data_IF_851272965194
#
_entry.id   IF_851272965194
#
_cell.length_a   1.000
_cell.length_b   1.000
_cell.length_c   1.000
_cell.angle_alpha   90.00
_cell.angle_beta   90.00
_cell.angle_gamma   90.00
#
_symmetry.space_group_name_H-M   'P 1'
#
loop_
_entity.id
_entity.type
_entity.pdbx_description
1 polymer ?
#
# COMPACT_ATOMS: atom_id res chain seq x y z
N UNK A 1 7.61 15.41 33.29
CA UNK A 1 7.51 16.85 33.05
C UNK A 1 6.31 17.34 31.90
N UNK A 2 5.71 17.75 32.71
CA UNK A 2 4.40 18.32 31.98
C UNK A 2 4.56 19.02 30.77
N UNK A 3 3.97 18.51 29.77
CA UNK A 3 3.87 19.33 28.31
C UNK A 3 2.62 19.68 28.55
N UNK A 4 2.46 21.19 27.92
CA UNK A 4 1.71 21.93 28.13
C UNK A 4 0.89 21.87 26.88
N UNK A 5 -0.22 21.01 26.17
CA UNK A 5 -1.03 21.17 25.22
C UNK A 5 -1.27 22.76 24.43
N UNK A 6 -0.36 22.97 23.57
CA UNK A 6 -0.82 24.78 22.73
C UNK A 6 -1.35 23.91 21.59
N UNK A 7 -2.37 23.48 21.28
CA UNK A 7 -2.94 23.32 19.85
C UNK A 7 -3.19 24.77 19.87
N UNK A 8 -2.73 25.51 19.41
CA UNK A 8 -2.80 26.74 18.34
C UNK A 8 -3.20 25.95 17.22
N UNK A 9 -5.07 26.44 17.08
CA UNK A 9 -5.37 25.77 15.41
C UNK A 9 -4.91 27.39 14.68
N UNK A 10 -3.52 26.55 13.85
CA UNK A 10 -3.34 27.15 13.09
C UNK A 10 -3.94 27.46 11.60
N UNK A 11 -4.60 28.21 11.33
CA UNK A 11 -5.49 29.03 10.68
C UNK A 11 -4.97 28.26 8.79
N UNK A 12 -5.60 27.03 8.67
CA UNK A 12 -5.07 25.70 7.79
C UNK A 12 -6.07 26.63 6.64
N UNK A 13 -5.44 27.33 6.16
CA UNK A 13 -5.35 27.59 4.37
C UNK A 13 -5.45 26.64 3.51
N UNK A 14 -6.49 26.16 2.51
CA UNK A 14 -6.65 25.49 1.26
C UNK A 14 -5.08 25.99 0.78
N UNK A 15 -4.23 24.98 0.75
CA UNK A 15 -3.23 24.92 -0.67
C UNK A 15 -3.99 25.30 -1.81
N UNK A 16 -3.22 26.04 -2.84
CA UNK A 16 -3.71 27.28 -3.43
C UNK A 16 -4.17 26.23 -4.82
N UNK A 17 -5.02 26.77 -6.05
CA UNK A 17 -5.19 26.02 -6.77
C UNK A 17 -4.10 25.65 -7.63
N UNK A 18 -4.56 23.99 -8.26
CA UNK A 18 -3.37 23.40 -9.12
C UNK A 18 -3.24 24.25 -10.02
N UNK A 19 -1.66 24.40 -10.01
CA UNK A 19 -1.17 25.20 -11.68
C UNK A 19 -0.31 23.80 -12.04
N UNK A 20 -0.32 23.93 -13.69
CA UNK A 20 0.63 22.92 -14.75
C UNK A 20 1.84 22.47 -14.29
N UNK A 21 2.34 23.63 -13.33
CA UNK A 21 3.90 23.25 -13.35
C UNK A 21 4.27 22.29 -12.23
N UNK A 22 3.27 22.20 -11.01
CA UNK A 22 3.12 21.04 -10.19
C UNK A 22 2.63 19.61 -10.50
N UNK A 23 1.94 19.63 -11.13
CA UNK A 23 2.32 18.10 -11.91
C UNK A 23 2.95 17.52 -12.47
N UNK A 24 4.23 18.65 -13.18
CA UNK A 24 4.91 18.36 -13.57
C UNK A 24 6.50 18.11 -12.81
N UNK A 25 6.28 18.98 -11.88
CA UNK A 25 7.17 18.84 -10.66
C UNK A 25 7.58 17.65 -9.60
N UNK A 26 6.02 17.04 -9.79
CA UNK A 26 5.35 16.01 -8.91
C UNK A 26 5.68 14.82 -9.60
N UNK A 27 5.50 14.75 -10.64
CA UNK A 27 6.48 13.65 -11.89
C UNK A 27 8.01 13.58 -12.05
N UNK A 28 8.70 15.17 -12.17
CA UNK A 28 9.83 14.68 -12.20
C UNK A 28 10.64 14.47 -10.62
N UNK A 29 9.99 15.25 -10.26
CA UNK A 29 10.58 14.28 -8.69
C UNK A 29 10.40 12.70 -7.98
N UNK A 30 9.37 12.22 -8.68
CA UNK A 30 9.53 10.16 -9.14
C UNK A 30 10.25 9.89 -9.79
N UNK A 31 10.50 10.79 -11.28
CA UNK A 31 11.63 9.97 -11.88
C UNK A 31 13.08 10.56 -11.29
N UNK A 32 13.20 11.09 -10.62
CA UNK A 32 14.99 11.56 -9.49
C UNK A 32 14.78 10.52 -8.68
N UNK A 33 13.52 10.31 -7.62
CA UNK A 33 13.62 9.01 -7.15
C UNK A 33 14.04 8.04 -7.47
N UNK A 34 13.60 7.41 -8.87
CA UNK A 34 13.84 6.20 -9.59
C UNK A 34 15.53 6.39 -10.19
N UNK A 35 15.89 7.73 -10.21
CA UNK A 35 16.96 7.63 -10.54
C UNK A 35 18.03 7.28 -9.15
N UNK A 36 17.34 7.43 -7.92
CA UNK A 36 18.87 7.25 -7.24
C UNK A 36 18.32 5.92 -6.72
N UNK A 37 17.15 5.43 -6.76
CA UNK A 37 17.10 3.89 -6.24
C UNK A 37 17.69 2.67 -7.52
N UNK A 38 17.69 3.65 -8.63
CA UNK A 38 19.13 2.54 -9.19
C UNK A 38 20.13 2.81 -9.30
N UNK A 39 20.78 4.06 -8.89
CA UNK A 39 22.35 4.30 -8.46
C UNK A 39 22.71 4.04 -7.10
N UNK A 40 22.02 4.10 -6.44
CA UNK A 40 21.97 2.84 -4.94
C UNK A 40 22.33 1.36 -5.15
N UNK A 41 21.39 1.22 -5.92
CA UNK A 41 21.54 -0.47 -6.29
C UNK A 41 22.79 -1.17 -6.45
N UNK A 42 23.07 -2.06 -5.27
CA UNK A 42 24.67 -2.72 -4.67
C UNK A 42 24.29 -4.24 -5.69
N UNK A 43 25.12 -3.89 -7.11
CA UNK A 43 25.08 -5.24 -7.68
C UNK A 43 25.87 -6.19 -7.16
N UNK A 44 25.33 -7.34 -7.04
CA UNK A 44 26.44 -8.57 -6.79
C UNK A 44 26.32 -9.66 -7.27
N UNK A 45 26.90 -10.81 -7.06
CA UNK A 45 26.67 -12.57 -7.36
C UNK A 45 25.25 -13.11 -6.97
N UNK A 46 24.25 -12.12 -6.16
CA UNK A 46 23.38 -12.80 -5.66
C UNK A 46 22.23 -12.16 -6.12
N UNK A 47 22.20 -10.89 -6.61
CA UNK A 47 21.16 -9.77 -7.53
C UNK A 47 21.45 -8.55 -7.04
N UNK A 48 20.62 -7.67 -7.37
CA UNK A 48 20.66 -6.55 -6.75
C UNK A 48 20.25 -6.54 -5.47
N UNK A 49 20.46 -5.46 -4.59
CA UNK A 49 20.44 -5.37 -3.33
C UNK A 49 20.34 -3.51 -3.03
N UNK A 50 19.78 -3.16 -1.70
CA UNK A 50 20.05 -1.96 -1.36
C UNK A 50 20.21 -1.60 0.17
N UNK A 51 20.79 -0.17 0.35
CA UNK A 51 20.92 -0.05 1.91
C UNK A 51 19.81 0.03 2.15
N UNK A 52 19.64 -0.50 3.94
CA UNK A 52 18.44 -0.75 4.59
C UNK A 52 19.09 -0.10 6.06
N UNK A 53 18.61 0.90 6.44
CA UNK A 53 19.16 1.08 7.72
C UNK A 53 19.11 -0.24 9.31
N UNK A 54 19.76 -0.19 10.06
CA UNK A 54 19.55 -1.31 11.16
C UNK A 54 18.89 -0.39 12.36
N UNK A 55 17.69 -0.50 12.73
CA UNK A 55 17.08 0.35 14.13
C UNK A 55 17.11 -0.57 15.30
N UNK A 56 18.11 0.22 16.44
CA UNK A 56 17.85 -0.47 17.58
C UNK A 56 16.65 -0.29 18.42
N UNK A 57 16.56 -0.52 19.43
CA UNK A 57 15.44 -1.18 20.14
C UNK A 57 14.69 0.55 21.21
N UNK A 58 15.96 1.61 21.08
CA UNK A 58 16.04 2.66 21.42
C UNK A 58 15.41 3.85 20.03
N UNK A 59 14.87 2.63 18.61
CA UNK A 59 14.40 3.44 17.63
C UNK A 59 15.03 4.43 16.85
N UNK A 60 16.55 4.28 17.14
CA UNK A 60 17.80 4.95 16.59
C UNK A 60 18.74 4.56 15.57
N UNK A 61 18.91 4.93 14.42
CA UNK A 61 19.94 3.78 13.31
C UNK A 61 21.20 3.44 14.33
N UNK A 62 21.38 2.51 14.30
CA UNK A 62 23.02 1.48 14.71
C UNK A 62 23.79 1.25 13.67
N UNK A 63 23.46 1.04 12.40
CA UNK A 63 24.06 0.40 11.40
C UNK A 63 23.14 0.76 9.64
N UNK A 64 24.14 0.44 8.47
CA UNK A 64 23.60 0.47 7.25
C UNK A 64 23.78 -1.26 7.01
N UNK A 65 22.91 -2.00 6.67
CA UNK A 65 23.02 -3.85 6.51
C UNK A 65 22.45 -3.42 4.71
N UNK A 66 23.15 -4.71 4.05
CA UNK A 66 22.28 -5.34 3.02
C UNK A 66 21.85 -6.35 2.47
N UNK A 67 20.77 -6.69 1.61
CA UNK A 67 20.20 -8.04 1.30
C UNK A 67 18.97 -8.22 2.30
N UNK A 68 18.56 -6.93 2.94
CA UNK A 68 16.82 -7.48 4.09
C UNK A 68 15.96 -7.67 2.54
N UNK A 69 15.32 -8.72 3.47
CA UNK A 69 14.28 -9.45 1.90
C UNK A 69 12.82 -8.63 1.78
N UNK A 70 12.60 -8.05 2.95
CA UNK A 70 11.07 -7.24 3.74
C UNK A 70 10.68 -7.00 2.64
N UNK A 71 9.16 -6.89 2.47
CA UNK A 71 8.60 -5.91 1.61
C UNK A 71 8.67 -4.54 2.18
N UNK A 72 8.66 -4.35 3.38
CA UNK A 72 9.00 -2.82 4.29
C UNK A 72 9.63 -2.10 3.99
N UNK A 73 10.96 -2.50 4.34
CA UNK A 73 12.27 -1.96 4.33
C UNK A 73 13.28 -2.04 3.75
N UNK A 74 12.88 -3.41 2.98
CA UNK A 74 13.96 -4.48 2.19
C UNK A 74 13.87 -3.98 0.79
N UNK A 75 14.52 -4.95 0.33
CA UNK A 75 14.98 -5.39 -1.27
C UNK A 75 13.47 -5.62 -2.27
N UNK A 76 12.89 -6.47 -1.20
CA UNK A 76 11.37 -6.90 -2.42
C UNK A 76 10.39 -5.31 -2.35
N UNK A 77 11.00 -4.54 -1.04
CA UNK A 77 9.76 -3.45 -1.39
C UNK A 77 10.60 -2.69 -2.67
N UNK A 78 11.43 -2.18 -2.87
CA UNK A 78 11.84 -1.66 -3.53
C UNK A 78 11.76 -2.47 -4.98
N UNK A 79 12.30 -3.45 -5.32
CA UNK A 79 11.87 -4.50 -6.55
C UNK A 79 10.87 -3.88 -6.85
N UNK A 80 9.38 -4.14 -5.54
CA UNK A 80 7.98 -4.01 -6.30
C UNK A 80 7.49 -2.64 -6.62
N UNK A 81 7.99 -1.69 -6.32
CA UNK A 81 8.26 -0.65 -6.70
C UNK A 81 8.48 -0.13 -7.75
N UNK A 82 10.19 -0.80 -8.05
CA UNK A 82 10.82 -0.74 -9.39
C UNK A 82 9.73 -1.09 -10.52
N UNK A 83 9.26 -2.30 -10.10
CA UNK A 83 8.53 -3.17 -10.90
C UNK A 83 7.21 -2.05 -12.04
N UNK A 84 6.58 -1.63 -10.75
CA UNK A 84 5.46 -0.71 -11.34
C UNK A 84 6.06 1.07 -11.82
N UNK A 85 6.95 1.84 -11.22
CA UNK A 85 7.61 2.89 -11.92
C UNK A 85 8.04 2.39 -13.17
N UNK A 86 8.82 1.69 -13.42
CA UNK A 86 9.79 1.00 -14.51
C UNK A 86 8.59 1.08 -15.71
N UNK A 87 7.49 0.78 -16.08
CA UNK A 87 6.80 0.46 -16.70
C UNK A 87 6.22 2.19 -16.96
N UNK A 88 5.42 2.48 -15.41
CA UNK A 88 4.75 3.91 -15.59
C UNK A 88 5.18 5.42 -16.25
N UNK A 89 6.51 4.97 -15.58
CA UNK A 89 7.35 6.24 -16.00
C UNK A 89 8.24 6.12 -17.45
N UNK A 90 8.10 4.92 -17.78
CA UNK A 90 8.76 4.67 -18.91
C UNK A 90 10.53 4.50 -18.87
N UNK A 91 10.82 3.53 -17.72
CA UNK A 91 12.44 3.13 -17.54
C UNK A 91 12.28 2.38 -17.65
N UNK A 92 13.35 1.84 -18.85
CA UNK A 92 13.61 0.58 -19.14
C UNK A 92 15.23 0.05 -17.82
N UNK A 93 15.62 0.76 -17.39
CA UNK A 93 16.83 1.03 -16.29
C UNK A 93 16.68 0.20 -14.74
N UNK A 94 15.25 0.30 -14.97
CA UNK A 94 14.49 0.39 -13.44
C UNK A 94 13.78 -0.57 -14.17
N UNK A 95 13.15 -1.24 -14.68
CA UNK A 95 12.50 -2.40 -15.19
C UNK A 95 12.66 -3.83 -15.24
N UNK A 96 14.58 -3.48 -15.88
CA UNK A 96 15.52 -4.60 -15.69
C UNK A 96 16.09 -4.64 -14.32
N UNK A 97 16.31 -3.81 -13.53
CA UNK A 97 16.81 -3.72 -12.36
C UNK A 97 15.61 -4.89 -11.53
N UNK A 98 14.35 -3.97 -11.77
CA UNK A 98 13.05 -4.76 -11.03
C UNK A 98 13.12 -6.07 -11.79
N UNK A 99 13.07 -6.44 -12.75
CA UNK A 99 13.01 -7.94 -12.77
C UNK A 99 14.13 -8.80 -12.90
N UNK A 100 15.35 -8.42 -12.55
CA UNK A 100 16.62 -9.20 -11.56
C UNK A 100 16.42 -9.39 -10.29
N UNK A 101 15.74 -7.98 -9.51
CA UNK A 101 15.77 -8.60 -8.29
C UNK A 101 14.52 -9.71 -7.61
N UNK A 102 13.31 -9.37 -8.61
CA UNK A 102 12.79 -10.45 -8.78
C UNK A 102 12.68 -12.06 -8.32
N UNK A 103 13.35 -11.82 -9.38
CA UNK A 103 14.02 -13.11 -10.07
C UNK A 103 15.08 -13.78 -9.05
N UNK A 104 16.00 -13.23 -8.79
CA UNK A 104 17.14 -13.38 -6.94
C UNK A 104 16.41 -13.39 -5.99
N UNK A 105 15.29 -13.02 -5.25
CA UNK A 105 14.41 -13.09 -4.25
C UNK A 105 13.75 -14.27 -4.28
N UNK A 106 13.07 -15.05 -5.42
CA UNK A 106 12.21 -15.54 -5.86
C UNK A 106 12.70 -17.25 -5.85
N UNK A 107 14.07 -16.92 -6.43
CA UNK A 107 15.06 -18.00 -6.50
C UNK A 107 15.86 -18.64 -4.87
N UNK A 108 16.13 -17.56 -4.83
CA UNK A 108 17.25 -17.50 -3.21
C UNK A 108 16.01 -17.61 -1.95
N UNK A 109 14.90 -18.32 -2.16
CA UNK A 109 13.91 -18.35 -0.75
C UNK A 109 14.10 -18.96 0.08
N UNK A 110 14.70 -18.53 1.43
CA UNK A 110 15.32 -19.16 2.65
C UNK A 110 13.97 -20.28 3.17
N UNK A 111 14.30 -20.92 3.44
CA UNK A 111 13.84 -22.24 4.29
C UNK A 111 13.95 -22.49 5.73
N UNK A 112 12.72 -22.96 6.33
CA UNK A 112 13.38 -23.00 7.81
C UNK A 112 11.76 -22.54 8.81
N UNK A 113 12.23 -22.91 10.01
CA UNK A 113 10.97 -22.50 11.15
C UNK A 113 11.33 -21.25 11.52
N UNK A 114 12.10 -20.40 11.26
CA UNK A 114 12.57 -19.20 11.90
C UNK A 114 12.27 -18.10 10.87
N UNK A 115 11.51 -18.80 9.41
CA UNK A 115 11.62 -17.71 8.37
C UNK A 115 10.32 -16.98 8.63
N UNK A 116 10.28 -15.25 8.66
CA UNK A 116 8.85 -15.10 9.13
C UNK A 116 7.85 -14.81 7.73
N UNK A 117 6.95 -15.18 7.74
CA UNK A 117 5.99 -15.71 6.99
C UNK A 117 4.91 -14.60 6.53
N UNK A 118 4.35 -13.53 7.21
CA UNK A 118 3.57 -12.65 6.79
C UNK A 118 4.13 -11.16 5.59
N UNK A 119 3.58 -10.36 5.43
CA UNK A 119 3.29 -9.72 4.52
C UNK A 119 3.93 -8.72 3.99
N UNK A 120 4.38 -7.93 5.37
CA UNK A 120 5.49 -6.75 5.11
C UNK A 120 6.06 -7.04 5.55
N UNK A 121 6.37 -8.51 6.55
CA UNK A 121 7.75 -8.57 7.30
C UNK A 121 7.34 -10.68 7.01
N UNK A 122 7.79 -10.88 6.20
CA UNK A 122 8.16 -11.94 5.76
C UNK A 122 7.91 -12.67 4.05
N UNK A 123 7.99 -13.61 4.15
CA UNK A 123 8.08 -14.47 2.74
C UNK A 123 6.74 -14.30 2.01
N UNK A 124 5.41 -14.03 2.60
CA UNK A 124 4.45 -13.77 1.97
C UNK A 124 4.20 -12.31 0.92
N UNK A 125 4.74 -11.06 1.23
CA UNK A 125 5.10 -10.16 0.76
C UNK A 125 6.00 -10.56 -1.01
N UNK A 126 6.60 -11.15 -0.66
CA UNK A 126 7.70 -11.53 -2.33
C UNK A 126 6.90 -12.49 -2.61
N UNK A 127 5.69 -12.96 -2.21
CA UNK A 127 4.34 -13.51 -3.40
C UNK A 127 4.12 -12.72 -4.55
N UNK A 128 4.06 -11.09 -4.11
CA UNK A 128 3.70 -10.27 -5.06
C UNK A 128 4.27 -10.00 -5.72
N UNK A 129 5.70 -9.96 -5.71
CA UNK A 129 6.66 -10.09 -7.08
C UNK A 129 6.45 -11.35 -7.92
N UNK A 130 5.67 -12.13 -7.88
CA UNK A 130 5.44 -13.26 -8.48
C UNK A 130 5.19 -13.14 -10.04
N UNK A 131 5.52 -13.49 -10.87
CA UNK A 131 4.68 -13.65 -12.36
C UNK A 131 3.05 -14.41 -12.55
N UNK A 132 2.29 -14.52 -13.06
CA UNK A 132 1.25 -14.89 -13.53
C UNK A 132 1.31 -16.39 -13.60
N UNK A 133 1.35 -16.99 -12.81
CA UNK A 133 1.78 -18.50 -12.48
C UNK A 133 2.70 -19.12 -11.27
N UNK A 134 3.37 -18.48 -10.93
CA UNK A 134 4.58 -18.45 -9.52
C UNK A 134 3.68 -19.42 -8.61
N UNK A 135 4.61 -20.26 -8.44
CA UNK A 135 4.09 -21.03 -7.20
C UNK A 135 4.47 -19.98 -5.77
N UNK A 136 3.04 -20.05 -5.20
CA UNK A 136 2.59 -19.46 -3.73
C UNK A 136 2.50 -20.51 -2.43
N UNK A 137 3.36 -20.33 -1.90
CA UNK A 137 3.46 -21.53 -0.54
C UNK A 137 2.66 -21.11 0.42
N UNK A 138 2.17 -22.42 0.54
CA UNK A 138 1.12 -22.16 2.14
C UNK A 138 1.69 -21.83 3.22
N UNK A 139 2.10 -20.55 3.72
CA UNK A 139 2.64 -20.61 5.06
C UNK A 139 1.72 -20.10 6.07
N UNK A 140 2.27 -20.06 7.91
CA UNK A 140 1.50 -20.09 8.47
C UNK A 140 2.41 -19.04 9.49
N UNK A 141 1.53 -17.81 10.74
CA UNK A 141 1.63 -16.63 11.72
C UNK A 141 1.27 -17.19 12.64
N UNK A 142 2.62 -16.82 13.85
CA UNK A 142 1.82 -16.66 14.91
C UNK A 142 1.16 -15.71 15.50
N UNK A 143 1.52 -14.87 14.66
CA UNK A 143 1.14 -13.19 14.75
C UNK A 143 -0.62 -13.36 13.82
N UNK A 144 -1.42 -12.58 14.52
CA UNK A 144 -2.74 -11.92 13.71
C UNK A 144 -3.15 -11.35 12.41
N UNK A 145 -2.30 -10.45 12.66
CA UNK A 145 -2.33 -8.94 12.14
C UNK A 145 -2.00 -8.57 10.44
N UNK A 146 -1.58 -7.53 9.74
CA UNK A 146 -1.78 -7.37 8.23
C UNK A 146 0.07 -7.88 8.13
N UNK A 147 0.87 -6.91 9.22
CA UNK A 147 2.58 -7.39 9.39
C UNK A 147 3.08 -8.22 8.86
N UNK A 148 3.13 -8.87 9.87
CA UNK A 148 3.22 -10.29 10.20
C UNK A 148 2.74 -11.52 10.26
N UNK A 149 1.30 -11.35 10.60
CA UNK A 149 0.83 -12.15 11.13
C UNK A 149 -0.21 -13.28 9.80
N UNK A 150 -1.38 -13.80 9.88
CA UNK A 150 -2.06 -14.35 8.92
C UNK A 150 -2.86 -13.70 8.55
N UNK A 151 -3.39 -12.34 8.68
CA UNK A 151 -4.14 -11.49 7.67
C UNK A 151 -3.14 -11.26 6.77
N UNK A 152 -2.13 -10.92 7.28
CA UNK A 152 -1.36 -10.74 5.54
C UNK A 152 -1.02 -11.71 5.14
N UNK A 153 -1.12 -13.23 5.12
CA UNK A 153 -0.70 -14.13 4.34
C UNK A 153 -2.06 -14.12 3.53
N UNK A 154 -3.16 -14.06 4.50
CA UNK A 154 -4.94 -14.28 3.46
C UNK A 154 -5.01 -12.82 2.69
N UNK A 155 -4.72 -11.96 2.70
CA UNK A 155 -4.89 -11.02 1.65
C UNK A 155 -3.49 -11.08 0.38
N UNK A 156 -2.18 -11.88 0.91
CA UNK A 156 -1.60 -12.56 -0.44
C UNK A 156 -2.41 -13.60 -1.31
N UNK A 157 -2.87 -14.34 -0.36
CA UNK A 157 -3.34 -15.22 -0.87
C UNK A 157 -4.88 -14.98 -1.75
N UNK A 158 -5.53 -14.17 -1.14
CA UNK A 158 -6.67 -13.51 -2.20
C UNK A 158 -6.07 -12.74 -3.41
N UNK A 159 -5.24 -12.16 -2.95
CA UNK A 159 -4.39 -11.32 -4.22
C UNK A 159 -3.65 -12.21 -5.71
N UNK A 160 -3.18 -13.56 -4.91
CA UNK A 160 -2.43 -14.26 -6.16
C UNK A 160 -3.60 -15.53 -6.38
N UNK A 161 -5.04 -15.64 -5.66
CA UNK A 161 -6.19 -16.01 -6.29
C UNK A 161 -5.68 -17.66 -6.09
N UNK A 162 -4.93 -17.85 -4.91
CA UNK A 162 -4.14 -19.29 -4.65
C UNK A 162 -5.01 -19.95 -3.24
N UNK A 163 -5.12 -21.22 -3.02
CA UNK A 163 -5.01 -22.07 -1.93
C UNK A 163 -6.31 -21.41 -1.16
N UNK A 164 -7.52 -21.67 -2.08
CA UNK A 164 -8.60 -20.99 -0.98
C UNK A 164 -8.56 -22.16 0.17
N UNK A 165 -8.31 -23.05 0.49
CA UNK A 165 -8.44 -24.36 1.43
C UNK A 165 -7.81 -23.95 2.23
N UNK A 166 -6.35 -22.68 2.19
CA UNK A 166 -5.73 -22.47 3.28
C UNK A 166 -6.50 -21.15 3.28
N UNK A 167 -6.87 -20.21 2.66
CA UNK A 167 -7.36 -19.20 3.07
C UNK A 167 -8.63 -19.22 4.36
N UNK A 168 -9.76 -20.70 4.05
CA UNK A 168 -10.36 -21.20 4.61
C UNK A 168 -9.89 -21.41 6.37
N UNK A 169 -8.13 -22.27 5.98
CA UNK A 169 -8.03 -22.44 7.52
C UNK A 169 -7.56 -21.02 8.02
N UNK A 170 -6.95 -20.25 7.79
CA UNK A 170 -6.63 -18.88 7.72
C UNK A 170 -7.60 -18.32 9.04
N UNK A 171 -8.85 -18.05 8.07
CA UNK A 171 -10.27 -17.90 8.53
C UNK A 171 -10.72 -18.36 9.66
N UNK A 172 -10.54 -19.72 9.60
CA UNK A 172 -10.97 -20.20 11.09
C UNK A 172 -9.86 -20.06 12.22
N UNK A 173 -8.85 -20.00 12.35
CA UNK A 173 -7.66 -19.54 12.68
C UNK A 173 -8.24 -18.14 13.26
N UNK A 174 -8.04 -16.97 12.46
CA UNK A 174 -8.48 -15.38 13.00
C UNK A 174 -9.56 -15.80 13.90
N UNK A 175 -10.55 -16.40 13.40
CA UNK A 175 -11.64 -16.28 14.33
C UNK A 175 -11.30 -17.45 15.69
N UNK A 176 -10.45 -17.72 15.60
CA UNK A 176 -10.24 -18.94 17.09
C UNK A 176 -9.35 -17.72 18.08
N UNK A 177 -8.63 -17.03 17.29
CA UNK A 177 -7.55 -15.88 18.29
C UNK A 177 -8.03 -14.73 18.48
N UNK A 178 -9.14 -14.58 17.92
CA UNK A 178 -9.98 -13.35 18.24
C UNK A 178 -10.90 -13.76 19.63
N UNK A 179 -11.03 -12.57 20.51
CA UNK A 179 -11.52 -12.37 22.10
C UNK A 179 -12.58 -11.49 21.64
N UNK A 180 -13.74 -12.08 22.32
CA UNK A 180 -14.89 -11.60 22.04
C UNK A 180 -15.03 -10.55 22.76
N UNK A 181 -15.63 -9.22 22.48
CA UNK A 181 -15.77 -7.77 23.30
C UNK A 181 -16.96 -7.73 23.64
N UNK A 182 -17.09 -6.73 24.22
CA UNK A 182 -18.87 -6.26 24.62
C UNK A 182 -19.50 -5.99 23.17
N UNK A 183 -18.17 -5.24 22.36
CA UNK A 183 -18.74 -4.59 20.95
C UNK A 183 -17.73 -5.25 19.93
N UNK A 184 -18.17 -6.16 19.29
CA UNK A 184 -17.32 -6.83 18.30
C UNK A 184 -16.09 -7.60 18.74
N UNK A 185 -14.98 -8.24 18.07
CA UNK A 185 -14.40 -9.15 18.34
C UNK A 185 -12.60 -8.02 18.36
N UNK A 186 -11.69 -8.81 18.92
CA UNK A 186 -10.49 -8.01 18.89
C UNK A 186 -9.41 -9.38 19.01
N UNK A 187 -8.11 -8.68 18.30
CA UNK A 187 -6.90 -9.18 17.87
C UNK A 187 -6.18 -9.16 18.94
N UNK A 188 -5.56 -9.47 20.49
CA UNK A 188 -4.12 -9.46 20.95
C UNK A 188 -2.93 -10.20 19.81
N UNK A 189 -2.04 -8.94 20.27
CA UNK A 189 -0.67 -10.07 20.46
C UNK A 189 -0.25 -11.06 21.14
N UNK A 190 -0.90 -12.22 21.00
CA UNK A 190 -0.63 -13.51 22.20
C UNK A 190 1.27 -13.50 22.10
N UNK A 191 1.88 -13.07 21.37
CA UNK A 191 3.66 -13.10 21.44
C UNK A 191 4.13 -12.17 22.34
N UNK A 192 3.83 -11.11 22.69
CA UNK A 192 4.14 -9.82 23.42
C UNK A 192 2.91 -10.10 25.17
N UNK A 193 3.69 -10.06 25.66
CA UNK A 193 3.42 -9.66 27.42
C UNK A 193 2.36 -9.05 27.78
N UNK A 194 1.90 -8.57 28.77
CA UNK A 194 1.16 -7.44 29.37
C UNK A 194 0.52 -6.28 28.42
N UNK A 195 0.67 -5.12 28.41
CA UNK A 195 0.27 -4.03 27.61
C UNK A 195 0.66 -4.06 26.51
N UNK A 196 1.55 -4.58 26.10
CA UNK A 196 2.57 -5.10 25.04
C UNK A 196 1.26 -6.10 23.98
N UNK A 197 1.12 -6.47 24.27
CA UNK A 197 0.05 -7.32 23.85
C UNK A 197 -1.43 -7.12 23.76
N UNK A 198 -1.81 -5.84 23.53
CA UNK A 198 -3.22 -5.34 23.40
C UNK A 198 -3.41 -5.47 22.30
N UNK A 199 -5.00 -5.59 21.99
CA UNK A 199 -5.47 -5.42 20.49
C UNK A 199 -5.09 -3.79 20.41
N UNK A 200 -5.14 -3.64 19.03
CA UNK A 200 -4.87 -2.63 18.43
C UNK A 200 -6.24 -2.17 17.33
N UNK A 201 -6.13 -0.37 17.15
CA UNK A 201 -6.75 -0.27 16.04
C UNK A 201 -5.80 0.44 14.78
N UNK A 202 -6.47 0.46 13.92
CA UNK A 202 -5.87 0.73 12.14
C UNK A 202 -5.38 -0.67 11.52
N UNK A 203 -4.44 0.12 10.33
CA UNK A 203 -4.06 -1.31 9.69
C UNK A 203 -3.31 -2.02 9.56
N UNK A 204 -1.59 -1.71 9.79
CA UNK A 204 -0.47 -2.62 10.23
C UNK A 204 -0.86 -3.72 10.94
N UNK A 205 -1.02 -3.34 12.36
CA UNK A 205 -1.16 -4.32 13.60
C UNK A 205 -2.73 -4.32 14.32
N UNK A 206 -3.71 -3.87 12.88
CA UNK A 206 -4.69 -3.81 14.02
C UNK A 206 -6.21 -3.62 13.62
N UNK A 207 -7.26 -4.07 13.56
CA UNK A 207 -8.68 -4.58 13.66
C UNK A 207 -9.10 -4.18 11.57
N UNK A 208 -8.23 -2.56 11.66
CA UNK A 208 -8.61 -2.58 10.08
C UNK A 208 -8.17 -3.50 9.03
N UNK A 209 -6.71 -3.64 9.58
CA UNK A 209 -6.29 -5.02 8.62
C UNK A 209 -6.77 -6.19 8.26
N UNK A 210 -7.15 -6.63 9.77
CA UNK A 210 -7.88 -7.92 9.62
C UNK A 210 -9.03 -7.84 8.94
N UNK A 211 -10.41 -6.99 9.10
CA UNK A 211 -11.15 -6.59 8.33
C UNK A 211 -10.97 -6.56 6.89
N UNK A 212 -10.36 -6.00 6.14
CA UNK A 212 -9.68 -6.00 5.04
C UNK A 212 -9.31 -7.13 4.17
N UNK A 213 -8.19 -7.86 4.79
CA UNK A 213 -8.10 -9.14 4.75
C UNK A 213 -9.12 -10.25 4.31
N UNK A 214 -10.65 -9.94 5.54
CA UNK A 214 -11.38 -11.12 5.76
C UNK A 214 -11.82 -10.40 4.33
N UNK A 215 -12.13 -9.75 4.78
CA UNK A 215 -13.10 -8.96 3.11
C UNK A 215 -12.45 -8.86 1.28
N UNK A 216 -11.53 -8.71 1.24
CA UNK A 216 -10.73 -9.67 0.04
C UNK A 216 -11.08 -10.59 -0.10
N UNK A 217 -10.65 -11.57 1.11
CA UNK A 217 -10.93 -13.03 0.29
C UNK A 217 -12.36 -13.61 0.17
N UNK A 218 -13.21 -13.07 0.89
CA UNK A 218 -14.73 -13.13 0.73
C UNK A 218 -14.74 -12.37 -0.69
N UNK A 219 -14.21 -11.83 -1.15
CA UNK A 219 -14.53 -11.07 -2.55
C UNK A 219 -14.03 -12.43 -3.68
N UNK A 220 -12.66 -12.75 -3.63
CA UNK A 220 -11.93 -13.83 -4.54
C UNK A 220 -13.06 -15.20 -3.91
N UNK A 221 -13.38 -15.25 -2.79
CA UNK A 221 -14.14 -16.48 -2.69
C UNK A 221 -15.21 -16.76 -2.18
N UNK A 222 -16.30 -16.51 -2.87
CA UNK A 222 -17.83 -16.55 -1.95
C UNK A 222 -17.82 -17.52 -0.89
N UNK A 223 -17.61 -18.87 -0.97
CA UNK A 223 -17.87 -19.71 -0.28
C UNK A 223 -17.23 -19.35 1.57
N UNK A 224 -16.10 -18.80 1.17
CA UNK A 224 -15.47 -17.70 2.73
C UNK A 224 -16.52 -16.65 3.34
N UNK A 225 -17.51 -15.88 2.33
CA UNK A 225 -18.76 -14.99 2.67
C UNK A 225 -19.23 -15.31 4.31
N UNK A 226 -19.69 -16.34 4.47
CA UNK A 226 -20.26 -16.84 5.45
C UNK A 226 -19.47 -16.43 6.68
N UNK A 227 -18.22 -17.16 6.73
CA UNK A 227 -17.20 -16.67 8.14
C UNK A 227 -16.50 -16.13 7.90
N UNK A 228 -15.92 -15.50 7.08
CA UNK A 228 -15.24 -13.85 7.13
C UNK A 228 -15.68 -12.81 6.69
N UNK A 229 -17.03 -12.64 6.20
CA UNK A 229 -17.86 -11.50 6.52
C UNK A 229 -18.38 -10.74 7.68
N UNK A 230 -18.95 -11.73 8.43
CA UNK A 230 -19.40 -11.88 9.87
C UNK A 230 -17.85 -11.36 10.51
N UNK A 231 -16.81 -11.71 10.64
CA UNK A 231 -15.41 -11.90 11.43
C UNK A 231 -15.08 -10.52 10.85
N UNK A 232 -14.95 -9.90 9.88
CA UNK A 232 -14.60 -8.75 9.23
C UNK A 232 -15.79 -7.31 9.99
N UNK A 233 -17.24 -8.05 10.29
CA UNK A 233 -18.04 -7.01 10.72
C UNK A 233 -17.70 -6.89 12.03
N UNK A 234 -17.38 -7.67 12.98
CA UNK A 234 -16.93 -7.86 14.43
C UNK A 234 -15.56 -7.05 14.53
N UNK A 235 -14.46 -6.53 13.38
CA UNK A 235 -13.36 -6.04 13.51
C UNK A 235 -13.92 -5.18 13.23
N UNK A 236 -14.21 -4.39 12.63
CA UNK A 236 -15.05 -3.14 12.50
C UNK A 236 -15.67 -2.45 13.71
N UNK A 237 -16.53 -3.36 14.09
CA UNK A 237 -17.56 -3.02 15.36
C UNK A 237 -16.63 -2.94 16.78
N UNK A 238 -15.48 -3.95 16.84
CA UNK A 238 -14.62 -3.06 17.45
C UNK A 238 -14.13 -1.90 17.77
N UNK A 239 -13.45 -1.51 16.55
CA UNK A 239 -12.96 -0.71 16.32
C UNK A 239 -13.48 0.61 16.33
N UNK A 240 -15.10 0.59 15.77
CA UNK A 240 -15.90 1.65 15.90
C UNK A 240 -16.17 2.61 17.27
N UNK A 241 -15.90 1.01 18.27
CA UNK A 241 -15.90 1.26 19.80
C UNK A 241 -15.10 1.95 20.42
N UNK A 242 -13.94 2.43 19.87
CA UNK A 242 -12.76 3.05 20.33
C UNK A 242 -12.82 4.42 19.36
N UNK A 243 -13.59 4.58 18.26
CA UNK A 243 -13.33 5.48 17.11
C UNK A 243 -13.80 7.03 18.04
N UNK A 244 -13.48 7.68 18.11
CA UNK A 244 -13.68 9.19 18.74
C UNK A 244 -13.66 10.59 17.52
N UNK A 245 -14.91 10.76 16.62
CA UNK A 245 -14.63 11.68 15.35
C UNK A 245 -14.21 12.88 15.80
N UNK A 246 -14.27 13.31 16.80
CA UNK A 246 -13.93 14.71 17.24
C UNK A 246 -12.34 14.94 17.33
N UNK A 247 -11.98 14.02 17.83
CA UNK A 247 -10.30 13.21 18.39
C UNK A 247 -9.48 12.94 17.02
N UNK A 248 -10.37 12.92 15.91
CA UNK A 248 -9.52 12.38 14.90
C UNK A 248 -9.74 10.89 14.19
N UNK A 249 -10.87 10.18 14.82
CA UNK A 249 -11.20 8.85 14.75
C UNK A 249 -10.38 7.72 15.34
N UNK A 250 -9.53 7.31 15.01
CA UNK A 250 -8.72 6.15 15.37
C UNK A 250 -7.78 6.46 16.17
N UNK A 251 -7.78 5.83 17.53
CA UNK A 251 -6.72 5.84 18.58
C UNK A 251 -5.44 4.96 17.99
N UNK A 252 -4.75 5.34 18.54
CA UNK A 252 -3.49 4.70 18.98
C UNK A 252 -3.68 3.66 20.62
N UNK A 253 -3.91 2.65 20.52
CA UNK A 253 -3.79 1.91 21.47
C UNK A 253 -2.32 1.16 22.33
N UNK A 254 -1.35 1.31 21.44
CA UNK A 254 0.20 1.20 22.30
C UNK A 254 0.30 1.98 23.65
N UNK A 255 1.31 1.44 24.19
CA UNK A 255 1.40 1.71 25.59
C UNK A 255 2.19 3.31 25.64
N UNK A 256 1.33 3.81 26.63
CA UNK A 256 1.37 4.90 26.64
C UNK A 256 -0.46 5.98 27.09
N UNK A 257 -0.24 7.37 26.97
CA UNK A 257 -1.32 8.24 25.99
C UNK A 257 -2.04 8.04 24.74
N UNK A 258 -3.60 7.73 25.43
CA UNK A 258 -3.92 7.64 23.76
C UNK A 258 -4.11 8.56 23.10
N UNK A 259 -3.55 8.26 21.52
CA UNK A 259 -3.95 9.54 20.33
C UNK A 259 -4.26 9.64 19.31
N UNK A 260 -4.49 10.30 18.72
CA UNK A 260 -4.82 10.37 17.52
C UNK A 260 -4.23 10.55 16.40
N UNK A 261 -3.63 9.66 16.04
CA UNK A 261 -2.32 9.63 14.87
C UNK A 261 -3.56 10.08 13.60
N UNK A 262 -2.61 10.16 12.40
CA UNK A 262 -3.11 10.22 11.29
C UNK A 262 -1.88 9.64 10.09
N UNK A 263 -1.94 8.02 10.82
CA UNK A 263 -0.63 7.27 10.22
C UNK A 263 -1.41 6.34 9.36
N UNK A 264 -0.85 5.91 8.31
CA UNK A 264 -0.98 4.66 7.61
C UNK A 264 -0.99 3.85 8.59
N UNK A 265 -0.07 3.08 8.99
CA UNK A 265 -0.07 2.18 9.83
C UNK A 265 -0.78 1.70 11.35
N UNK A 266 -1.17 3.12 11.65
CA UNK A 266 -2.06 2.88 13.44
C UNK A 266 -2.69 4.44 12.94
N UNK A 267 -3.92 4.72 12.64
CA UNK A 267 -4.68 5.98 12.88
C UNK A 267 -5.55 6.26 11.69
N UNK A 268 -6.29 7.32 11.17
CA UNK A 268 -7.08 7.60 10.18
C UNK A 268 -6.64 7.14 8.96
N UNK A 269 -5.46 7.34 8.10
CA UNK A 269 -4.88 7.11 7.48
C UNK A 269 -5.12 5.75 6.89
N UNK A 270 -4.56 4.40 7.75
CA UNK A 270 -5.14 3.50 7.30
C UNK A 270 -6.29 2.50 7.55
N UNK A 271 -6.97 3.03 8.16
CA UNK A 271 -8.27 2.80 8.41
C UNK A 271 -9.34 3.18 7.48
N UNK A 272 -9.04 4.89 7.00
CA UNK A 272 -9.66 5.52 5.85
C UNK A 272 -9.78 4.42 4.84
N UNK A 273 -8.30 4.09 4.53
CA UNK A 273 -7.57 3.42 3.64
C UNK A 273 -8.58 1.97 2.99
N UNK A 274 -8.90 1.28 4.15
CA UNK A 274 -9.81 0.34 4.53
C UNK A 274 -11.36 0.28 4.03
N UNK A 275 -11.77 1.58 4.54
CA UNK A 275 -13.37 1.72 4.02
C UNK A 275 -13.31 2.41 3.02
N UNK A 276 -12.87 2.99 2.48
CA UNK A 276 -12.62 3.62 1.10
C UNK A 276 -12.35 2.43 0.14
N UNK A 277 -11.40 1.13 0.71
CA UNK A 277 -11.33 -0.27 -0.08
C UNK A 277 -12.63 -1.12 0.01
N UNK A 278 -13.82 -1.05 1.07
CA UNK A 278 -14.39 -1.54 1.36
C UNK A 278 -15.75 -1.28 0.09
N UNK A 279 -15.89 0.31 0.15
CA UNK A 279 -16.83 0.81 -0.36
C UNK A 279 -16.34 0.21 -2.16
N UNK A 280 -15.15 0.21 -2.73
CA UNK A 280 -15.04 -0.54 -3.79
C UNK A 280 -15.25 -1.89 -3.88
N UNK A 281 -15.53 -2.67 -3.25
CA UNK A 281 -15.81 -4.24 -3.02
C UNK A 281 -17.38 -3.92 -2.84
N UNK A 282 -17.65 -3.22 -2.18
CA UNK A 282 -19.58 -3.15 -2.50
C UNK A 282 -20.22 -2.61 -3.67
N UNK A 283 -19.52 -1.88 -4.32
CA UNK A 283 -19.86 -1.46 -5.68
C UNK A 283 -19.40 -2.71 -7.05
N UNK A 284 -18.36 -3.12 -6.65
CA UNK A 284 -18.14 -4.63 -7.08
C UNK A 284 -18.95 -5.88 -6.88
N UNK A 285 -20.10 -5.41 -5.91
CA UNK A 285 -21.17 -6.42 -5.44
C UNK A 285 -20.60 -7.67 -3.97
N UNK A 286 -19.86 -7.05 -3.30
CA UNK A 286 -19.52 -7.15 -2.14
C UNK A 286 -20.54 -7.16 -1.23
N UNK A 287 -21.58 -7.96 -0.27
CA UNK A 287 -22.16 -7.35 1.05
C UNK A 287 -21.06 -7.13 2.00
N UNK A 288 -21.02 -5.90 2.24
CA UNK A 288 -19.21 -5.53 2.64
C UNK A 288 -19.94 -5.36 4.53
N UNK A 289 -19.40 -5.69 5.33
CA UNK A 289 -19.49 -6.11 6.60
C UNK A 289 -20.01 -4.92 7.54
N UNK A 290 -20.31 -3.77 6.90
CA UNK A 290 -20.80 -2.68 7.68
C UNK A 290 -21.91 -2.20 6.32
N UNK A 291 -23.09 -1.18 7.35
CA UNK A 291 -24.17 -0.61 5.62
C UNK A 291 -23.11 0.46 5.25
N UNK A 292 -23.38 0.31 3.88
CA UNK A 292 -22.24 1.00 2.63
C UNK A 292 -22.70 2.77 3.35
N UNK A 293 -23.78 2.60 3.83
CA UNK A 293 -23.94 4.81 4.20
C UNK A 293 -22.93 4.46 5.47
N UNK A 294 -22.83 3.67 6.82
CA UNK A 294 -21.84 4.21 7.37
C UNK A 294 -19.99 3.52 6.76
N UNK A 295 -19.88 2.57 6.31
CA UNK A 295 -18.58 2.62 5.64
C UNK A 295 -18.06 4.07 4.67
N UNK A 296 -19.42 4.88 4.26
CA UNK A 296 -18.86 5.76 3.62
C UNK A 296 -19.07 7.11 4.56
N UNK A 297 -19.67 7.08 5.49
CA UNK A 297 -19.51 8.50 6.48
C UNK A 297 -18.01 8.49 7.71
N UNK A 298 -17.58 6.80 7.74
CA UNK A 298 -16.35 6.61 8.10
C UNK A 298 -15.24 6.88 7.45
N UNK A 299 -15.11 6.57 5.79
CA UNK A 299 -14.71 7.33 4.91
C UNK A 299 -14.05 8.36 4.88
N UNK A 300 -15.11 9.15 4.84
CA UNK A 300 -15.39 10.86 4.71
C UNK A 300 -14.77 11.52 5.61
N UNK A 301 -15.17 10.72 6.90
CA UNK A 301 -14.42 12.05 7.83
C UNK A 301 -13.07 11.49 8.06
N UNK A 302 -12.41 10.32 7.80
CA UNK A 302 -10.77 9.71 7.16
C UNK A 302 -10.45 10.75 6.55
N UNK A 303 -11.01 10.66 5.23
CA UNK A 303 -10.52 11.48 3.94
C UNK A 303 -10.28 13.09 4.75
N UNK A 304 -11.22 13.64 5.48
CA UNK A 304 -11.49 14.97 5.95
C UNK A 304 -9.85 15.18 7.09
N UNK A 305 -9.71 14.19 8.19
CA UNK A 305 -8.65 14.19 8.57
C UNK A 305 -7.14 14.63 7.61
N UNK A 306 -7.24 13.25 6.90
CA UNK A 306 -5.92 13.12 5.73
C UNK A 306 -6.23 14.23 5.14
N UNK A 307 -6.84 15.43 4.88
CA UNK A 307 -7.04 16.37 4.09
C UNK A 307 -6.08 17.43 4.78
N UNK A 308 -6.39 17.59 6.03
CA UNK A 308 -6.49 18.10 7.11
C UNK A 308 -4.68 18.11 7.45
N UNK A 309 -4.20 16.64 7.85
CA UNK A 309 -3.08 16.41 7.82
C UNK A 309 -1.80 16.40 6.88
N UNK A 310 -2.40 16.20 5.62
CA UNK A 310 -1.53 16.81 4.58
C UNK A 310 -1.09 17.72 4.34
N UNK A 311 -2.61 19.04 4.78
CA UNK A 311 -2.14 19.96 4.16
C UNK A 311 -1.38 21.02 5.14
N UNK A 312 -1.38 20.54 6.79
CA UNK A 312 -0.35 21.11 7.46
C UNK A 312 0.98 20.67 7.44
N UNK A 313 1.03 19.16 6.69
CA UNK A 313 2.52 18.65 6.50
C UNK A 313 2.77 19.64 5.21
N UNK A 314 2.63 20.09 4.36
CA UNK A 314 3.05 20.95 3.46
C UNK A 314 3.10 22.54 3.77
N UNK A 315 2.03 23.21 4.60
CA UNK A 315 2.11 24.14 5.06
C UNK A 315 3.66 24.59 5.63
N UNK A 316 3.95 23.39 7.03
CA UNK A 316 4.90 23.29 7.74
C UNK A 316 6.09 23.32 6.48
N UNK A 317 6.38 22.61 5.69
CA UNK A 317 7.41 22.14 4.78
C UNK A 317 7.62 23.88 4.08
N UNK A 318 6.37 24.45 3.88
CA UNK A 318 6.46 26.07 3.21
C UNK A 318 7.52 26.69 3.58
N UNK A 319 7.05 26.78 4.99
CA UNK A 319 7.06 28.06 6.10
C UNK A 319 8.44 27.73 7.08
N UNK A 320 8.45 26.62 7.07
CA UNK A 320 9.47 26.18 8.20
C UNK A 320 11.10 24.92 7.78
N UNK A 321 10.64 24.69 6.19
CA UNK A 321 11.66 23.91 5.15
C UNK A 321 11.25 22.54 5.46
N UNK A 322 11.61 21.62 4.29
CA UNK A 322 10.83 20.63 4.16
C UNK A 322 10.99 19.32 5.31
N UNK A 323 12.58 19.23 5.71
CA UNK A 323 13.00 18.89 7.24
C UNK A 323 12.40 19.18 8.51
N UNK A 324 11.69 20.38 8.40
CA UNK A 324 10.29 20.50 9.58
C UNK A 324 8.93 19.37 9.27
N UNK A 325 8.58 19.20 8.23
CA UNK A 325 7.41 18.18 8.07
C UNK A 325 8.16 16.61 8.36
N UNK A 326 7.68 16.33 10.05
CA UNK A 326 7.92 14.81 10.32
C UNK A 326 7.69 14.01 9.03
N UNK A 327 8.64 13.29 9.15
CA UNK A 327 8.75 11.67 8.44
C UNK A 327 8.28 12.29 6.49
N UNK A 328 8.84 13.60 6.20
CA UNK A 328 8.89 13.68 5.05
C UNK A 328 7.33 13.48 4.66
N UNK A 329 7.38 12.73 2.87
CA UNK A 329 6.07 12.28 2.13
C UNK A 329 6.45 10.61 1.82
N UNK A 330 7.08 10.16 3.59
CA UNK A 330 7.26 9.02 3.12
C UNK A 330 5.36 8.18 3.59
N UNK A 331 5.29 6.90 3.19
CA UNK A 331 3.62 6.21 3.54
C UNK A 331 3.29 5.63 4.78
N UNK A 332 4.20 5.25 5.89
CA UNK A 332 4.32 4.49 6.60
C UNK A 332 3.85 5.96 8.28
N UNK A 333 4.85 6.71 8.06
CA UNK A 333 4.74 7.45 9.30
C UNK A 333 4.50 9.35 8.99
N UNK A 334 4.67 9.61 7.27
CA UNK A 334 4.68 10.89 7.00
C UNK A 334 3.59 11.35 6.63
N UNK A 335 3.27 12.22 5.73
CA UNK A 335 2.11 12.83 4.99
C UNK A 335 1.78 11.89 3.65
N UNK A 336 2.54 10.96 3.29
CA UNK A 336 2.44 10.24 2.00
C UNK A 336 1.25 9.34 2.57
N UNK A 337 0.98 8.60 3.64
CA UNK A 337 0.08 8.16 4.10
C UNK A 337 -1.30 8.75 3.61
N UNK A 338 -1.36 9.88 4.41
CA UNK A 338 -2.81 10.86 4.42
C UNK A 338 -3.13 11.51 2.43
N UNK A 339 -1.85 11.87 1.87
CA UNK A 339 -2.21 11.97 0.64
C UNK A 339 -2.04 10.63 -0.29
N UNK A 340 -1.96 9.88 0.01
CA UNK A 340 -2.51 8.58 -0.99
C UNK A 340 -4.05 7.94 -0.70
N UNK A 341 -4.18 8.18 1.01
CA UNK A 341 -6.10 8.15 1.27
C UNK A 341 -6.58 9.45 0.15
N UNK A 342 -6.50 10.59 -0.06
CA UNK A 342 -6.73 11.91 -0.62
C UNK A 342 -6.96 11.15 -1.91
N UNK A 343 -6.01 10.54 -2.83
CA UNK A 343 -5.59 10.39 -4.04
C UNK A 343 -6.50 9.06 -4.39
N UNK A 344 -7.00 8.14 -3.37
CA UNK A 344 -7.64 6.84 -3.56
C UNK A 344 -8.91 7.44 -3.13
N UNK A 345 -9.41 8.48 -2.31
CA UNK A 345 -10.94 8.89 -2.53
C UNK A 345 -11.21 9.44 -3.71
N UNK A 346 -10.17 10.44 -4.42
CA UNK A 346 -10.80 10.95 -5.93
C UNK A 346 -11.42 10.22 -6.32
N UNK A 347 -10.79 8.72 -6.83
CA UNK A 347 -10.97 7.66 -7.60
C UNK A 347 -12.44 7.09 -7.18
N UNK A 348 -12.85 6.67 -5.99
CA UNK A 348 -14.01 6.02 -5.12
C UNK A 348 -15.09 7.10 -5.09
N UNK A 349 -14.99 8.22 -4.43
CA UNK A 349 -15.75 9.06 -4.55
C UNK A 349 -15.68 10.08 -6.04
N UNK A 350 -15.10 9.75 -6.78
CA UNK A 350 -14.97 11.11 -8.21
C UNK A 350 -15.02 11.78 -8.22
N UNK A 351 -14.27 12.56 -7.39
CA UNK A 351 -14.24 14.01 -6.90
C UNK A 351 -12.89 13.85 -7.45
N UNK A 352 -12.27 14.85 -8.48
CA UNK A 352 -10.98 15.41 -9.13
C UNK A 352 -10.02 16.24 -8.01
N UNK A 353 -11.01 17.10 -7.13
CA UNK A 353 -10.13 17.97 -6.52
C UNK A 353 -9.17 17.81 -5.73
N UNK A 354 -9.82 16.62 -4.90
CA UNK A 354 -9.28 15.59 -4.02
C UNK A 354 -7.84 15.41 -4.56
N UNK A 355 -7.62 14.42 -5.63
CA UNK A 355 -6.16 14.36 -6.34
C UNK A 355 -5.50 15.80 -6.51
N UNK A 356 -6.09 16.63 -7.03
CA UNK A 356 -5.25 17.90 -7.22
C UNK A 356 -4.75 18.80 -5.76
N UNK A 357 -5.81 18.61 -5.20
CA UNK A 357 -5.16 19.39 -3.34
C UNK A 357 -3.54 18.10 -3.02
N UNK A 358 -3.69 17.30 -3.68
CA UNK A 358 -2.78 16.27 -2.98
C UNK A 358 -1.26 16.80 -4.02
N UNK A 359 -1.72 16.81 -5.41
CA UNK A 359 -0.47 16.99 -6.38
C UNK A 359 -0.41 18.39 -5.37
N UNK A 360 -0.95 19.50 -5.79
CA UNK A 360 -0.71 20.99 -4.79
C UNK A 360 0.36 20.72 -3.55
N UNK A 361 -0.59 20.03 -2.58
CA UNK A 361 0.32 19.20 -1.51
C UNK A 361 1.62 18.96 -1.53
N UNK A 362 1.74 18.31 -2.47
CA UNK A 362 3.13 17.02 -2.44
C UNK A 362 4.39 18.82 -3.46
N UNK A 363 3.53 19.10 -4.66
CA UNK A 363 4.82 20.57 -5.00
C UNK A 363 5.17 21.09 -4.48
N UNK A 364 4.27 21.85 -3.09
CA UNK A 364 4.58 22.66 -2.06
C UNK A 364 5.53 22.00 -1.29
N UNK A 365 5.59 20.91 -0.84
CA UNK A 365 6.55 20.60 -0.02
C UNK A 365 7.92 20.45 -0.72
N UNK A 366 7.74 19.71 -2.29
CA UNK A 366 8.92 19.65 -3.05
C UNK A 366 9.69 20.89 -3.07
N UNK A 367 8.98 22.47 -3.33
CA UNK A 367 9.20 23.78 -3.56
C UNK A 367 10.46 24.15 -2.67
N UNK A 368 10.16 23.54 -1.47
CA UNK A 368 10.46 23.84 -0.05
C UNK A 368 12.20 22.92 0.71
N UNK A 369 11.98 22.24 -0.07
CA UNK A 369 13.14 21.14 -0.23
C UNK A 369 14.25 20.76 -0.90
N UNK A 370 15.27 20.08 -0.43
CA UNK A 370 16.14 19.66 -2.00
C UNK A 370 15.81 18.93 -2.90
N UNK A 371 16.53 19.44 -4.47
CA UNK A 371 15.67 18.33 -5.44
C UNK A 371 16.22 17.39 -4.94
N UNK A 372 17.20 16.69 -5.02
CA UNK A 372 17.57 15.56 -3.96
C UNK A 372 17.20 14.76 -3.13
N UNK A 373 16.63 13.28 -3.94
CA UNK A 373 15.83 12.96 -2.83
C UNK A 373 16.79 11.81 -1.72
N UNK A 374 18.02 12.03 -1.85
CA UNK A 374 18.92 11.20 -1.06
C UNK A 374 18.84 12.34 0.34
N UNK A 375 18.70 13.76 0.37
CA UNK A 375 18.06 14.73 1.75
C UNK A 375 16.59 14.67 1.77
N UNK A 376 16.19 13.69 1.80
CA UNK A 376 14.77 13.60 1.75
C UNK A 376 14.81 13.17 2.99
N UNK A 377 13.51 13.61 4.07
CA UNK A 377 13.10 12.79 5.62
C UNK A 377 12.49 12.14 5.07
N UNK A 378 13.08 10.96 6.14
CA UNK A 378 12.12 9.81 5.88
C UNK A 378 11.34 9.07 7.12
N UNK A 379 10.71 8.16 6.69
CA UNK A 379 9.75 7.69 8.13
C UNK A 379 10.93 7.31 9.10
N UNK A 380 11.98 7.50 9.43
CA UNK A 380 13.23 6.77 10.71
C UNK A 380 13.57 8.11 11.31
N UNK A 381 13.79 8.52 12.52
CA UNK A 381 14.44 8.99 13.11
C UNK A 381 16.05 9.03 12.84
N UNK A 382 16.91 10.41 12.17
CA UNK A 382 18.21 10.18 11.96
C UNK A 382 18.33 9.47 10.59
N UNK A 383 17.55 8.62 10.05
CA UNK A 383 17.95 8.09 8.75
C UNK A 383 18.03 8.77 7.52
N UNK A 384 18.25 9.69 7.17
CA UNK A 384 17.95 10.41 6.17
C UNK A 384 18.48 9.32 4.75
N UNK A 385 17.61 9.96 4.06
CA UNK A 385 17.94 9.25 2.20
C UNK A 385 17.55 7.59 2.41
N UNK A 386 16.78 6.90 3.79
CA UNK A 386 16.06 5.79 3.33
C UNK A 386 15.33 5.68 2.09
N UNK A 387 15.68 4.30 1.26
CA UNK A 387 15.62 3.82 -0.03
C UNK A 387 14.22 2.85 0.14
N UNK A 388 13.46 2.66 1.19
CA UNK A 388 12.62 1.83 1.28
C UNK A 388 10.91 1.88 0.96
N UNK A 389 10.78 1.10 0.82
CA UNK A 389 9.07 1.17 0.67
C UNK A 389 7.92 1.96 1.16
N UNK A 390 8.34 1.56 2.90
CA UNK A 390 7.23 2.23 3.67
C UNK A 390 7.61 3.48 4.25
N UNK A 391 9.14 3.83 4.34
CA UNK A 391 9.60 4.61 5.18
C UNK A 391 10.32 5.68 4.62
N UNK A 392 10.59 4.74 3.14
CA UNK A 392 11.68 5.79 2.19
C UNK A 392 11.41 6.13 1.06
N UNK A 393 12.28 6.31 0.21
CA UNK A 393 12.12 6.93 -1.15
C UNK A 393 11.04 5.91 -2.16
N UNK A 394 11.24 4.99 -2.19
CA UNK A 394 10.77 3.92 -3.44
C UNK A 394 9.07 4.35 -3.08
N UNK A 395 8.64 4.54 -1.42
CA UNK A 395 7.45 5.11 -0.99
C UNK A 395 6.71 5.93 -1.55
N UNK A 396 7.46 7.14 -1.42
CA UNK A 396 7.51 8.08 -1.86
C UNK A 396 7.09 8.27 -3.56
N UNK A 397 8.19 7.99 -3.91
CA UNK A 397 8.38 7.27 -5.53
C UNK A 397 6.36 7.05 -6.19
N UNK A 398 6.30 5.58 -6.11
CA UNK A 398 4.89 5.08 -5.57
C UNK A 398 3.85 6.26 -5.62
N UNK A 399 3.77 6.93 -4.94
CA UNK A 399 2.54 8.07 -4.12
C UNK A 399 2.87 8.81 -5.28
N UNK A 400 4.15 9.87 -5.63
CA UNK A 400 4.26 11.03 -6.30
C UNK A 400 3.82 10.69 -8.10
N UNK A 401 4.16 9.16 -8.49
CA UNK A 401 3.55 8.92 -9.32
C UNK A 401 2.22 8.55 -9.50
N UNK A 402 1.67 8.29 -8.80
CA UNK A 402 0.39 8.19 -8.70
C UNK A 402 -0.48 9.18 -9.01
N UNK A 403 -0.35 10.33 -8.17
CA UNK A 403 -0.66 12.04 -8.45
C UNK A 403 -0.94 11.95 -9.28
N UNK A 404 0.43 12.46 -10.21
CA UNK A 404 0.79 12.79 -11.21
C UNK A 404 0.13 11.51 -12.35
N UNK A 405 0.14 10.63 -12.65
CA UNK A 405 -0.18 9.73 -13.63
C UNK A 405 -1.22 8.84 -12.89
N UNK A 406 -2.43 9.46 -12.54
CA UNK A 406 -3.35 8.40 -12.14
C UNK A 406 -4.02 7.14 -12.85
N UNK A 407 -4.05 6.39 -12.23
CA UNK A 407 -4.16 4.73 -12.48
C UNK A 407 -3.66 4.04 -12.96
N UNK A 408 -2.00 4.46 -13.55
CA UNK A 408 -0.47 3.86 -14.20
C UNK A 408 0.27 3.10 -13.17
N UNK A 409 0.15 3.81 -11.78
CA UNK A 409 0.51 2.57 -10.70
C UNK A 409 -0.54 2.18 -9.75
N UNK A 410 -0.45 1.01 -9.39
CA UNK A 410 -1.36 0.60 -7.91
C UNK A 410 -1.41 1.71 -7.05
N UNK A 411 -2.61 1.63 -6.29
CA UNK A 411 -2.78 2.63 -4.86
C UNK A 411 -1.72 1.46 -4.11
N UNK A 412 -0.70 2.80 -3.42
CA UNK A 412 0.43 2.05 -2.79
C UNK A 412 -0.03 2.13 -0.67
N UNK A 413 -1.25 2.66 -0.57
CA UNK A 413 -1.94 2.78 0.57
C UNK A 413 -2.81 1.52 0.46
N UNK A 414 -2.87 0.84 0.12
CA UNK A 414 -3.45 -0.39 -0.59
C UNK A 414 -2.39 -1.32 -1.24
N UNK A 415 -1.12 -1.75 -0.98
CA UNK A 415 -0.40 -2.51 -1.42
C UNK A 415 -0.51 -2.62 -2.73
N UNK A 416 -1.00 -2.52 -3.80
CA UNK A 416 -1.60 -2.69 -4.88
C UNK A 416 -2.51 -4.15 -4.50
N UNK A 417 -3.34 -4.47 -6.06
CA UNK A 417 -4.81 -4.27 -6.83
C UNK A 417 -5.72 -5.50 -5.81
N UNK A 418 -6.36 -5.17 -4.91
CA UNK A 418 -7.85 -5.68 -4.77
C UNK A 418 -8.69 -5.30 -6.00
N UNK A 419 -9.23 -6.32 -7.03
CA UNK A 419 -9.48 -6.64 -8.08
C UNK A 419 -10.69 -5.33 -8.53
N UNK A 420 -10.11 -5.08 -10.66
CA UNK A 420 -11.08 -4.41 -11.26
C UNK A 420 -11.05 -2.99 -11.04
N UNK A 421 -10.03 -2.19 -11.73
CA UNK A 421 -9.82 -1.32 -12.11
C UNK A 421 -10.43 -1.37 -13.33
N UNK A 422 -11.71 -0.80 -13.44
CA UNK A 422 -12.93 -0.62 -14.82
C UNK A 422 -11.90 0.56 -15.23
N UNK A 423 -11.52 0.53 -16.33
CA UNK A 423 -11.20 1.44 -17.21
C UNK A 423 -12.15 2.38 -17.71
N UNK A 424 -12.71 3.38 -18.60
CA UNK A 424 -13.71 3.84 -19.06
C UNK A 424 -13.93 2.90 -20.48
N UNK A 425 -14.93 2.12 -20.55
CA UNK A 425 -15.25 0.76 -21.82
C UNK A 425 -15.06 1.00 -23.22
N UNK A 426 -13.75 0.95 -23.51
CA UNK A 426 -13.86 1.13 -24.83
C UNK A 426 -14.35 -0.32 -25.68
N UNK A 427 -15.43 -0.01 -26.23
CA UNK A 427 -16.62 -0.98 -26.78
C UNK A 427 -15.49 -1.80 -27.53
N UNK A 428 -15.55 -3.30 -27.23
CA UNK A 428 -14.91 -4.39 -28.24
C UNK A 428 -15.60 -4.53 -28.99
N UNK A 429 -15.76 -3.58 -30.52
CA UNK A 429 -16.67 -4.00 -31.63
C UNK A 429 -15.54 -3.69 -32.62
N UNK A 430 -15.01 -4.34 -34.14
CA UNK A 430 -14.19 -4.02 -35.15
C UNK A 430 -12.77 -4.56 -34.67
N UNK A 431 -12.24 -6.06 -34.22
CA UNK A 431 -11.13 -6.33 -35.22
C UNK A 431 -11.83 -7.83 -35.22
N UNK A 432 -12.15 -7.63 -36.74
CA UNK A 432 -12.23 -8.93 -37.20
C UNK A 432 -11.11 -9.85 -37.63
N UNK A 433 -10.61 -10.40 -37.82
CA UNK A 433 -9.36 -12.06 -37.73
C UNK A 433 -8.78 -11.53 -39.53
N UNK A 434 -7.71 -11.18 -39.86
CA UNK A 434 -7.45 -12.02 -40.76
C UNK A 434 -6.50 -13.35 -40.88
N UNK A 435 -7.16 -14.40 -41.11
CA UNK A 435 -6.74 -15.58 -41.37
C UNK A 435 -6.71 -16.46 -42.61
N UNK A 436 -5.58 -16.14 -43.82
CA UNK A 436 -6.58 -17.24 -45.18
C UNK A 436 -4.92 -16.96 -45.73
N UNK A 437 -4.44 -17.93 -44.90
CA UNK A 437 -2.75 -18.83 -45.94
C UNK A 437 -3.18 -19.26 -47.44
N UNK A 438 -1.91 -18.94 -48.17
CA UNK A 438 -1.85 -19.48 -49.18
C UNK A 438 -2.54 -20.84 -49.96
N UNK A 439 -3.15 -21.34 -50.75
CA UNK A 439 -3.86 -22.44 -51.77
C UNK A 439 -2.88 -22.53 -52.80
N UNK A 440 -1.89 -23.07 -53.32
CA UNK A 440 -1.15 -23.04 -54.37
C UNK A 440 -1.56 -23.68 -55.53
N UNK A 441 -1.34 -23.63 -56.91
CA UNK A 441 -2.33 -24.42 -57.90
C UNK A 441 -2.01 -25.90 -58.28
N UNK A 442 -2.37 -26.27 -59.33
CA UNK A 442 -1.96 -26.54 -60.27
C UNK A 442 -2.51 -26.07 -61.73
N UNK A 443 -2.10 -25.54 -62.72
CA UNK A 443 -2.65 -25.54 -64.33
C UNK A 443 -2.46 -26.57 -65.04
N UNK A 444 -3.51 -26.80 -65.41
CA UNK A 444 -3.77 -27.84 -66.66
C UNK A 444 -4.00 -27.09 -67.80
N UNK A 445 -2.47 -27.04 -68.93
CA UNK A 445 -2.42 -26.34 -70.27
C UNK A 445 -2.64 -28.03 -71.16
N UNK A 446 -3.40 -28.21 -71.66
CA UNK A 446 -3.45 -29.49 -72.69
C UNK A 446 -3.76 -29.62 -73.77
N UNK A 447 -3.46 -29.19 -74.88
CA UNK A 447 -3.90 -29.49 -76.39
C UNK A 447 -4.59 -28.75 -77.64
N UNK A 448 -4.68 -28.45 -78.34
CA UNK A 448 -5.07 -27.82 -79.11
C UNK A 448 -5.89 -29.00 -80.28
N UNK A 449 -6.88 -29.34 -80.82
CA UNK A 449 -7.34 -30.04 -82.13
C UNK A 449 -8.70 -29.77 -82.55
N UNK A 450 -8.98 -28.98 -83.73
CA UNK A 450 -9.66 -28.91 -85.04
C UNK A 450 -11.31 -28.70 -85.12
N UNK A 451 -11.88 -28.44 -85.46
CA UNK A 451 -13.06 -28.70 -85.91
C UNK A 451 -13.92 -27.39 -86.15
#
# INVERSE_FOLDING_TARGET
MSAVSNEQELDVMPVGRLDNDDRARVLDAAHSCVDLLVRTAVLDRAGPTWPSWEIGSDGRPVGIVAGRRSLYDGDAGVVWALTHLGTALNRPDAAELAASGATTLLQARPTGPDVPAGLLVGEAGLDLLGRVGSMVERRWSEGSDLTDGLAGILLTLARSRRHEDHAVAIVAELRHRSVAEQWGRSWPDVRLSGDGGRPLCGLSHGASGVAWALAEAAAVWPRLGSEALPLAADALAWEASWSDQARGGWPDLREGDITWPDLWCHGSAGAGAVRLRLLELADAGLEVPWSVDTTRAEAEAAVQRCGHAMTVAAQVAAEQGAEAAHAGWTLCHGAGGPAGVIALASDVFDVAEHRDQAVAAAALTLRSGSADPEEWACGLEGADGDVSLLNGVAGTAMLLADLALPGMVPSLVLLGMGGVRSGPSASVDSLTDPSASGGLSPGVVGFAGRG
#
